data_IF_184664062480
#
_entry.id   IF_184664062480
#
_cell.length_a   1.000
_cell.length_b   1.000
_cell.length_c   1.000
_cell.angle_alpha   90.00
_cell.angle_beta   90.00
_cell.angle_gamma   90.00
#
_symmetry.space_group_name_H-M   'P 1'
#
loop_
_entity.id
_entity.type
_entity.pdbx_description
1 polymer ?
#
# COMPACT_ATOMS: atom_id res chain seq x y z
N UNK A 1 4.71 18.18 11.63
CA UNK A 1 5.24 17.72 10.91
C UNK A 1 4.53 16.23 10.43
N UNK A 2 4.76 15.97 9.01
CA UNK A 2 4.06 15.04 8.26
C UNK A 2 4.96 13.83 8.52
N UNK A 3 5.42 12.85 8.97
CA UNK A 3 5.52 11.57 8.77
C UNK A 3 4.77 11.00 7.85
N UNK A 4 5.66 9.99 7.59
CA UNK A 4 5.16 9.26 6.25
C UNK A 4 5.28 8.11 6.26
N UNK A 5 4.72 7.12 5.97
CA UNK A 5 4.64 4.98 6.79
C UNK A 5 4.53 4.73 4.37
N UNK A 6 5.08 4.48 3.99
CA UNK A 6 5.50 3.93 2.72
C UNK A 6 5.76 2.18 2.42
N UNK A 7 5.21 1.69 1.43
CA UNK A 7 5.42 0.63 0.95
C UNK A 7 5.73 0.58 -0.53
N UNK A 8 6.83 -0.45 -0.74
CA UNK A 8 7.21 -0.34 -1.91
C UNK A 8 7.83 -1.68 -2.27
N UNK A 9 7.15 -1.90 -3.87
CA UNK A 9 7.25 -2.83 -4.52
C UNK A 9 6.13 -4.38 -3.81
N UNK A 10 4.75 -3.67 -3.55
CA UNK A 10 4.39 -4.48 -3.01
C UNK A 10 3.43 -5.17 -4.55
N UNK A 11 3.91 -6.60 -4.81
CA UNK A 11 3.31 -7.30 -5.99
C UNK A 11 2.19 -8.15 -5.57
N UNK A 12 1.18 -8.15 -6.08
CA UNK A 12 -0.15 -8.11 -6.19
C UNK A 12 -0.83 -8.88 -7.56
N UNK A 13 -1.04 -10.36 -7.35
CA UNK A 13 -2.01 -10.88 -8.24
C UNK A 13 -3.50 -10.18 -8.73
N UNK A 14 -3.63 -9.48 -9.87
CA UNK A 14 -5.08 -9.46 -9.83
C UNK A 14 -5.34 -9.65 -11.23
N UNK A 15 -6.87 -9.42 -11.38
CA UNK A 15 -7.79 -9.47 -13.14
C UNK A 15 -8.51 -8.24 -12.87
N UNK A 16 -7.41 -7.34 -12.99
CA UNK A 16 -7.73 -5.89 -13.27
C UNK A 16 -7.20 -5.35 -14.81
N UNK A 17 -8.30 -5.37 -16.03
CA UNK A 17 -8.20 -5.14 -17.23
C UNK A 17 -8.85 -4.62 -17.86
N UNK A 18 -8.92 -3.91 -18.90
CA UNK A 18 -10.13 -3.19 -19.56
C UNK A 18 -10.92 -4.08 -20.42
N UNK A 19 -9.89 -5.31 -21.09
CA UNK A 19 -9.95 -6.52 -21.96
C UNK A 19 -10.34 -7.46 -21.30
N UNK A 20 -11.31 -8.64 -21.91
CA UNK A 20 -11.82 -9.79 -21.05
C UNK A 20 -10.65 -10.61 -20.91
N UNK A 21 -9.99 -10.88 -21.67
CA UNK A 21 -8.82 -11.73 -21.57
C UNK A 21 -7.91 -11.59 -20.30
N UNK A 22 -7.78 -9.91 -19.95
CA UNK A 22 -6.81 -9.68 -18.87
C UNK A 22 -7.77 -9.99 -17.41
N UNK A 23 -8.94 -10.17 -17.92
CA UNK A 23 -10.14 -10.51 -16.71
C UNK A 23 -9.52 -12.14 -16.10
N UNK A 24 -9.35 -12.90 -17.26
CA UNK A 24 -9.28 -14.12 -17.20
C UNK A 24 -7.73 -14.85 -16.61
N UNK A 25 -7.01 -14.31 -17.24
CA UNK A 25 -5.61 -14.63 -16.82
C UNK A 25 -4.76 -14.14 -15.45
N UNK A 26 -4.91 -12.80 -15.39
CA UNK A 26 -5.04 -12.04 -14.47
C UNK A 26 -3.48 -11.52 -14.73
N UNK A 27 -2.32 -10.48 -14.23
CA UNK A 27 -1.69 -10.48 -14.19
C UNK A 27 -0.88 -9.48 -12.69
N UNK A 28 0.24 -9.45 -12.91
CA UNK A 28 1.17 -9.02 -11.58
C UNK A 28 1.39 -7.38 -11.86
N UNK A 29 0.64 -7.15 -10.80
CA UNK A 29 0.78 -5.34 -10.10
C UNK A 29 1.75 -4.72 -9.38
N UNK A 30 2.69 -4.31 -9.54
CA UNK A 30 3.60 -3.93 -8.66
C UNK A 30 2.65 -2.51 -8.07
N UNK A 31 2.75 -2.24 -6.46
CA UNK A 31 2.14 -0.97 -6.18
C UNK A 31 3.24 -0.29 -5.18
N UNK A 32 3.28 0.77 -5.16
CA UNK A 32 3.89 1.63 -4.55
C UNK A 32 2.76 2.39 -3.82
N UNK A 33 3.24 2.74 -2.30
CA UNK A 33 2.13 3.52 -1.26
C UNK A 33 2.66 4.26 -0.46
N UNK A 34 2.06 6.07 -0.12
CA UNK A 34 2.63 6.99 0.42
C UNK A 34 1.51 7.26 1.45
N UNK A 35 1.68 6.78 2.89
CA UNK A 35 0.82 7.41 3.61
C UNK A 35 0.98 8.68 4.28
N UNK A 36 1.03 9.83 4.86
CA UNK A 36 0.97 10.64 5.56
C UNK A 36 0.12 11.03 7.08
N UNK A 37 0.69 10.82 7.65
CA UNK A 37 0.18 10.45 9.02
C UNK A 37 1.12 11.04 10.35
N UNK A 38 0.61 11.83 11.03
CA UNK A 38 1.14 12.38 12.50
C UNK A 38 1.38 10.90 13.50
N UNK A 39 2.49 10.89 13.53
CA UNK A 39 3.17 9.65 13.94
C UNK A 39 3.63 9.88 15.50
N UNK A 40 3.53 11.48 15.97
CA UNK A 40 4.33 11.68 16.67
C UNK A 40 3.80 11.04 18.57
N UNK A 41 2.58 10.90 18.96
CA UNK A 41 1.61 10.32 19.77
C UNK A 41 2.51 8.54 19.86
N UNK A 42 2.45 7.57 18.26
CA UNK A 42 2.87 6.20 18.62
C UNK A 42 4.23 6.10 18.70
N UNK A 43 5.11 7.16 18.20
CA UNK A 43 6.19 7.66 18.53
C UNK A 43 7.03 7.63 19.84
N UNK A 44 6.04 8.47 20.65
CA UNK A 44 6.15 8.60 22.58
C UNK A 44 5.18 7.46 23.52
N UNK A 45 4.22 6.75 22.58
CA UNK A 45 3.57 5.54 23.42
C UNK A 45 4.19 4.35 23.19
N UNK A 46 5.04 4.13 22.02
CA UNK A 46 5.58 3.11 21.87
C UNK A 46 4.43 1.86 21.43
N UNK A 47 3.64 2.08 21.17
CA UNK A 47 1.78 1.70 21.26
C UNK A 47 1.25 1.46 19.81
N UNK A 48 1.53 0.72 18.80
CA UNK A 48 1.06 0.01 17.63
C UNK A 48 -0.04 0.87 17.47
N UNK A 49 -1.26 0.47 18.08
CA UNK A 49 -2.48 0.90 18.10
C UNK A 49 -2.80 2.16 18.05
N UNK A 50 -2.01 3.22 18.69
CA UNK A 50 -1.66 4.84 18.21
C UNK A 50 -1.80 5.21 16.83
#
# INVERSE_FOLDING_TARGET
>A
MTDTIFITGLVVHARHGVMEHETEVGQRFVIDLELFADLQESSHTDRLAD
#
